data_IF_032254515914
#
_entry.id   IF_032254515914
#
_cell.length_a   1.000
_cell.length_b   1.000
_cell.length_c   1.000
_cell.angle_alpha   90.00
_cell.angle_beta   90.00
_cell.angle_gamma   90.00
#
_symmetry.space_group_name_H-M   'P 1'
#
loop_
_entity.id
_entity.type
_entity.pdbx_description
1 polymer ?
#
# COMPACT_ATOMS: atom_id res chain seq x y z
N UNK A 1 -28.05 -8.91 7.59
CA UNK A 1 -27.62 -9.50 6.12
C UNK A 1 -26.25 -8.76 5.79
N UNK A 2 -25.16 -9.08 5.91
CA UNK A 2 -24.09 -8.07 5.25
C UNK A 2 -23.49 -9.01 4.00
N UNK A 3 -23.63 -8.14 3.04
CA UNK A 3 -23.02 -8.61 1.46
C UNK A 3 -21.57 -8.78 0.89
N UNK A 4 -21.19 -9.80 0.64
CA UNK A 4 -19.82 -10.45 0.47
C UNK A 4 -19.52 -9.49 -1.07
N UNK A 5 -18.30 -8.23 -0.11
CA UNK A 5 -18.42 -8.07 -2.16
C UNK A 5 -16.74 -8.05 -1.70
N UNK A 6 -16.09 -7.46 -0.41
CA UNK A 6 -14.95 -6.93 -0.15
C UNK A 6 -13.55 -7.89 0.85
N UNK A 7 -12.95 -9.08 0.22
CA UNK A 7 -12.39 -9.74 0.71
C UNK A 7 -10.86 -9.73 0.59
N UNK A 8 -10.81 -8.95 -0.53
CA UNK A 8 -9.21 -8.29 -1.06
C UNK A 8 -8.91 -6.76 -0.80
N UNK A 9 -10.13 -6.20 -0.80
CA UNK A 9 -9.72 -4.55 -0.95
C UNK A 9 -9.35 -3.80 0.54
N UNK A 10 -7.58 -3.11 0.56
CA UNK A 10 -7.25 -2.59 1.38
C UNK A 10 -7.06 -1.30 1.20
N UNK A 11 -7.81 -0.51 2.40
CA UNK A 11 -7.56 1.24 2.58
C UNK A 11 -6.81 1.51 3.60
N UNK A 12 -5.94 1.09 4.39
CA UNK A 12 -5.23 1.14 5.25
C UNK A 12 -6.15 2.22 6.02
N UNK A 13 -7.49 2.21 6.39
CA UNK A 13 -8.17 2.70 7.67
C UNK A 13 -7.93 2.09 9.42
N UNK A 14 -7.50 0.71 8.92
CA UNK A 14 -7.39 -0.10 10.38
C UNK A 14 -6.09 -0.21 10.23
N UNK A 15 -5.22 -0.35 11.83
CA UNK A 15 -3.73 -0.18 11.67
C UNK A 15 -3.25 -1.61 12.12
N UNK A 16 -3.83 -2.43 11.85
CA UNK A 16 -3.45 -3.70 11.38
C UNK A 16 -3.51 -3.87 9.51
N UNK A 17 -3.48 -3.16 8.64
CA UNK A 17 -2.82 -2.63 7.79
C UNK A 17 -3.47 -4.36 6.44
N UNK A 18 -4.87 -4.45 6.64
CA UNK A 18 -5.38 -5.25 6.17
C UNK A 18 -4.38 -6.96 5.96
N UNK A 19 -3.37 -6.86 6.90
CA UNK A 19 -2.65 -8.03 7.19
C UNK A 19 -1.62 -8.25 6.05
N UNK A 20 -1.08 -6.94 5.67
CA UNK A 20 0.26 -6.51 5.03
C UNK A 20 1.11 -6.60 6.38
N UNK A 21 2.61 -7.00 5.79
CA UNK A 21 3.67 -6.87 6.72
C UNK A 21 4.84 -6.01 6.24
N UNK A 22 5.75 -5.88 6.90
CA UNK A 22 7.05 -5.20 6.81
C UNK A 22 7.95 -6.17 6.59
N UNK A 23 8.38 -6.07 5.00
CA UNK A 23 9.85 -7.07 5.51
C UNK A 23 10.85 -6.27 6.26
N UNK A 24 11.66 -7.68 7.44
CA UNK A 24 12.52 -7.01 8.13
C UNK A 24 14.27 -7.08 7.11
N UNK A 25 13.96 -7.65 6.26
CA UNK A 25 15.36 -8.01 5.36
C UNK A 25 15.43 -6.42 4.52
N UNK A 26 14.83 -5.36 4.08
CA UNK A 26 15.13 -4.58 3.21
C UNK A 26 16.00 -3.27 4.11
N UNK A 27 15.75 -2.29 3.41
CA UNK A 27 16.75 -0.85 4.14
C UNK A 27 16.44 -0.09 4.97
N UNK A 28 14.72 -0.02 4.84
CA UNK A 28 13.89 0.83 5.76
C UNK A 28 12.25 0.66 5.53
N UNK A 29 11.31 0.83 6.59
CA UNK A 29 10.11 0.34 6.53
C UNK A 29 9.14 1.26 5.68
N UNK A 30 7.77 0.73 5.41
CA UNK A 30 6.75 2.07 4.96
C UNK A 30 6.49 2.14 6.41
N UNK A 31 5.59 3.75 6.22
CA UNK A 31 4.52 3.82 7.55
C UNK A 31 3.48 4.21 7.33
N UNK A 32 2.53 3.65 7.64
CA UNK A 32 1.00 4.14 7.70
C UNK A 32 0.69 5.66 8.27
N UNK A 33 0.26 6.43 7.27
CA UNK A 33 0.32 7.48 7.45
C UNK A 33 -0.80 7.91 6.95
N UNK A 34 -1.47 9.26 7.38
CA UNK A 34 -2.75 10.47 6.56
C UNK A 34 -2.29 11.67 7.16
N UNK A 35 -2.90 12.72 6.38
CA UNK A 35 -2.47 14.16 6.53
C UNK A 35 -2.24 14.80 7.65
N UNK A 36 -3.01 14.07 8.68
CA UNK A 36 -2.96 14.62 10.07
C UNK A 36 -1.84 13.87 11.13
N UNK A 37 -1.31 12.76 10.48
CA UNK A 37 0.26 12.44 11.16
C UNK A 37 1.01 13.30 11.06
N UNK A 38 1.67 13.62 12.49
CA UNK A 38 2.97 14.10 12.63
C UNK A 38 4.24 13.37 12.69
N UNK A 39 4.18 13.19 10.84
CA UNK A 39 5.60 12.65 10.89
C UNK A 39 6.88 13.32 10.72
N UNK A 40 7.78 13.07 12.11
CA UNK A 40 9.18 13.84 11.79
C UNK A 40 10.24 13.75 10.51
N UNK A 41 10.23 12.35 9.46
CA UNK A 41 10.79 11.87 8.70
C UNK A 41 10.10 12.89 7.47
N UNK A 42 8.93 13.35 7.29
CA UNK A 42 8.16 13.43 6.27
C UNK A 42 8.55 14.92 5.48
N UNK A 43 9.70 15.39 4.74
CA UNK A 43 9.63 15.87 4.01
C UNK A 43 9.10 17.49 3.47
N UNK A 44 8.84 18.36 3.42
CA UNK A 44 7.50 19.58 3.04
C UNK A 44 7.94 19.34 1.81
N UNK A 45 6.04 19.52 1.73
CA UNK A 45 5.82 19.73 -0.02
C UNK A 45 5.81 18.31 -0.60
N UNK A 46 5.92 17.02 0.46
CA UNK A 46 6.04 15.60 -0.36
C UNK A 46 4.54 15.23 -0.33
N UNK A 47 4.29 13.73 -0.15
CA UNK A 47 2.99 13.08 -0.07
C UNK A 47 2.03 13.77 -0.63
N UNK A 48 0.07 12.95 -0.79
CA UNK A 48 -0.70 13.53 -1.18
C UNK A 48 -1.34 14.12 0.28
N UNK A 49 -2.04 14.77 -0.39
CA UNK A 49 -2.58 16.00 0.92
C UNK A 49 -3.97 15.33 1.34
N UNK A 50 -4.62 13.90 0.75
CA UNK A 50 -5.58 13.35 0.73
C UNK A 50 -5.32 11.91 0.09
N UNK A 51 -5.99 10.70 1.03
CA UNK A 51 -5.91 9.76 0.86
C UNK A 51 -6.74 9.31 -0.83
N UNK A 52 -7.06 7.87 -1.27
CA UNK A 52 -7.94 7.55 -2.39
C UNK A 52 -8.89 8.22 -2.38
N UNK A 53 -9.32 7.91 -1.39
CA UNK A 53 -11.30 8.51 -1.25
C UNK A 53 -10.89 10.34 -1.45
N UNK A 54 -9.92 10.76 -1.44
CA UNK A 54 -10.25 11.99 -1.20
C UNK A 54 -10.16 12.62 0.22
N UNK A 55 -9.80 12.05 1.22
CA UNK A 55 -10.06 13.03 2.84
C UNK A 55 -8.64 12.87 3.35
N UNK A 56 -8.88 13.60 4.09
CA UNK A 56 -7.61 14.27 5.27
C UNK A 56 -6.91 13.21 6.44
N UNK A 57 -8.07 12.34 6.63
CA UNK A 57 -7.97 11.57 7.34
C UNK A 57 -7.75 10.15 7.20
N UNK A 58 -8.61 9.59 5.81
CA UNK A 58 -7.97 8.56 5.25
C UNK A 58 -6.59 8.55 5.35
N UNK A 59 -6.20 6.79 5.48
CA UNK A 59 -4.65 6.60 5.33
C UNK A 59 -4.56 5.81 3.94
N UNK A 60 -2.93 5.75 3.76
CA UNK A 60 -1.68 5.34 3.00
C UNK A 60 -1.01 5.01 3.55
N UNK A 61 -0.14 4.04 2.73
CA UNK A 61 1.32 3.92 3.33
C UNK A 61 2.48 4.39 2.12
N UNK A 62 3.22 5.20 3.05
CA UNK A 62 4.04 5.75 2.83
C UNK A 62 5.44 5.54 3.00
N UNK A 63 6.55 6.27 2.20
CA UNK A 63 7.94 6.01 2.54
C UNK A 63 8.28 7.53 1.90
N UNK A 64 9.31 7.88 2.88
CA UNK A 64 10.26 8.83 2.73
C UNK A 64 10.95 8.49 1.72
N UNK A 65 11.69 9.20 0.51
CA UNK A 65 12.52 8.94 -0.19
C UNK A 65 13.66 9.99 -0.22
N UNK A 66 13.47 10.66 0.48
CA UNK A 66 14.82 12.04 0.72
C UNK A 66 15.82 11.54 1.73
N UNK A 67 16.98 12.63 1.75
CA UNK A 67 17.99 11.80 2.62
C UNK A 67 18.00 11.66 3.96
N UNK A 68 18.23 10.04 4.79
CA UNK A 68 19.53 9.65 4.26
C UNK A 68 19.56 8.99 2.89
N UNK A 69 17.99 8.31 2.56
CA UNK A 69 18.19 7.18 1.37
C UNK A 69 18.71 7.66 0.00
N UNK A 70 19.54 6.33 -0.23
CA UNK A 70 20.84 6.32 -1.31
C UNK A 70 20.07 5.89 -2.54
N UNK A 71 20.42 6.05 -4.10
CA UNK A 71 19.60 5.31 -5.03
C UNK A 71 19.78 4.01 -4.78
N UNK A 72 18.89 2.87 -4.61
CA UNK A 72 18.91 1.75 -4.62
C UNK A 72 18.62 0.80 -3.40
N UNK A 73 18.35 1.97 -2.56
CA UNK A 73 17.46 1.83 -0.98
C UNK A 73 16.23 1.20 -1.38
N UNK A 74 15.51 -0.02 -0.73
CA UNK A 74 14.15 -0.53 -1.27
C UNK A 74 13.87 -0.52 0.15
N UNK A 75 12.45 -0.48 0.53
CA UNK A 75 11.51 -0.80 1.52
C UNK A 75 10.15 -2.16 0.47
N UNK A 76 10.00 -3.28 1.30
CA UNK A 76 9.13 -4.37 0.84
C UNK A 76 8.05 -4.15 2.05
N UNK A 77 6.65 -4.35 1.58
CA UNK A 77 5.78 -4.04 2.14
C UNK A 77 5.12 -5.59 1.87
N UNK A 78 5.22 -6.79 2.23
CA UNK A 78 4.95 -8.32 2.14
C UNK A 78 3.21 -7.99 2.08
N UNK A 79 2.25 -8.46 1.59
CA UNK A 79 1.10 -9.20 0.94
C UNK A 79 0.98 -10.27 2.06
N UNK A 80 -0.57 -10.54 2.61
CA UNK A 80 -1.08 -11.62 3.07
C UNK A 80 -0.53 -12.46 1.52
N UNK A 81 -0.54 -13.78 1.87
CA UNK A 81 -0.43 -15.25 1.40
C UNK A 81 -2.04 -15.54 0.92
N UNK A 82 -2.16 -15.17 -0.85
CA UNK A 82 -3.37 -15.34 -1.43
C UNK A 82 -3.29 -16.73 -2.41
N UNK A 83 -4.06 -17.85 -2.11
CA UNK A 83 -4.43 -18.89 -2.73
C UNK A 83 -5.00 -18.93 -3.85
N UNK A 84 -4.06 -18.62 -5.09
CA UNK A 84 -4.40 -18.20 -6.69
C UNK A 84 -4.35 -19.52 -7.20
N UNK A 85 -4.57 -20.65 -6.36
CA UNK A 85 -5.57 -22.31 -6.97
C UNK A 85 -6.74 -22.56 -6.35
N UNK A 86 -7.62 -22.75 -7.11
CA UNK A 86 -9.09 -22.78 -7.12
C UNK A 86 -10.05 -22.13 -6.57
N UNK A 87 -10.14 -21.59 -7.73
CA UNK A 87 -12.11 -21.10 -8.19
C UNK A 87 -12.07 -22.08 -9.62
N UNK A 88 -13.06 -22.93 -9.61
CA UNK A 88 -13.51 -23.23 -11.03
C UNK A 88 -14.68 -21.94 -11.39
N UNK A 89 -14.22 -21.40 -12.71
CA UNK A 89 -14.91 -20.51 -12.99
C UNK A 89 -16.53 -20.82 -12.58
N UNK A 90 -17.40 -20.54 -13.20
CA UNK A 90 -18.90 -20.88 -13.63
C UNK A 90 -18.80 -22.26 -13.96
N UNK A 91 -19.40 -23.01 -14.05
CA UNK A 91 -19.20 -24.35 -14.81
C UNK A 91 -18.78 -24.55 -16.25
N UNK A 92 -17.98 -24.09 -16.41
CA UNK A 92 -17.41 -24.24 -18.16
C UNK A 92 -16.37 -22.90 -17.94
N UNK A 93 -15.99 -22.12 -17.62
CA UNK A 93 -15.44 -20.89 -17.90
C UNK A 93 -13.80 -21.25 -16.90
N UNK A 94 -12.89 -21.40 -17.84
CA UNK A 94 -11.22 -21.67 -17.02
C UNK A 94 -10.89 -21.06 -15.97
N UNK A 95 -9.53 -20.89 -15.82
CA UNK A 95 -8.89 -20.73 -14.44
C UNK A 95 -9.41 -19.53 -14.49
N UNK A 96 -9.66 -18.99 -12.84
CA UNK A 96 -10.02 -17.72 -12.50
C UNK A 96 -8.57 -16.63 -12.68
N UNK A 97 -8.82 -15.81 -12.99
CA UNK A 97 -7.24 -14.82 -13.04
C UNK A 97 -7.80 -13.52 -12.12
N UNK A 98 -6.72 -13.64 -11.55
CA UNK A 98 -6.29 -12.92 -10.10
C UNK A 98 -5.94 -11.19 -10.95
N UNK A 99 -6.23 -9.92 -10.63
CA UNK A 99 -6.22 -8.93 -10.86
C UNK A 99 -5.46 -7.74 -9.78
N UNK A 100 -4.26 -7.48 -9.93
CA UNK A 100 -3.91 -6.68 -8.54
C UNK A 100 -3.99 -5.22 -8.96
N UNK A 101 -4.77 -4.47 -8.31
CA UNK A 101 -4.80 -2.70 -9.19
C UNK A 101 -4.52 -2.12 -7.24
N UNK A 102 -4.02 -1.14 -7.23
CA UNK A 102 -3.92 -0.23 -6.15
C UNK A 102 -3.35 1.30 -7.56
N UNK A 103 -3.45 2.61 -6.22
CA UNK A 103 -3.38 3.50 -6.30
C UNK A 103 -1.87 4.13 -5.66
N UNK A 104 -1.02 5.02 -6.57
CA UNK A 104 0.37 5.25 -5.86
C UNK A 104 0.36 6.60 -6.17
N UNK A 105 1.32 7.53 -5.37
CA UNK A 105 1.28 9.11 -5.60
C UNK A 105 2.91 9.52 -5.47
N UNK A 106 3.47 9.90 -6.82
CA UNK A 106 5.08 9.58 -6.36
C UNK A 106 5.20 11.37 -6.79
N UNK A 107 5.75 11.94 -6.05
CA UNK A 107 6.12 13.32 -5.94
C UNK A 107 7.25 13.79 -5.12
N UNK A 108 8.59 14.06 -5.88
CA UNK A 108 9.72 14.63 -5.03
C UNK A 108 10.87 14.29 -5.85
N UNK A 109 11.82 15.36 -6.03
CA UNK A 109 13.05 15.05 -6.53
C UNK A 109 13.95 13.79 -6.89
N UNK A 110 13.73 13.44 -5.77
CA UNK A 110 14.60 12.05 -5.19
C UNK A 110 13.24 11.13 -5.47
N UNK A 111 12.03 10.75 -6.04
CA UNK A 111 11.50 9.74 -5.97
C UNK A 111 12.27 8.72 -6.54
N UNK A 112 11.72 7.39 -6.67
CA UNK A 112 12.87 6.41 -6.89
C UNK A 112 11.56 5.45 -8.11
N UNK A 113 11.31 4.30 -8.13
CA UNK A 113 10.22 3.93 -8.98
C UNK A 113 9.55 2.60 -8.28
N UNK A 114 8.64 2.19 -8.44
CA UNK A 114 7.93 0.98 -7.60
C UNK A 114 7.59 -0.17 -8.54
#
# INVERSE_FOLDING_TARGET
>A
MHTHTSEHVCGFEDDRICGFSQDQNDVFDWTRQNNLTNNPKRSANTGPETDRSGTKEGYYMYIEASRPRAPGDKARLLSPVYNASFTKGPKGSGREQYCVSFYYHMKGKHIGKM
#
